data_IF_626664177791
#
_entry.id   IF_626664177791
#
_cell.length_a   1.000
_cell.length_b   1.000
_cell.length_c   1.000
_cell.angle_alpha   90.00
_cell.angle_beta   90.00
_cell.angle_gamma   90.00
#
_symmetry.space_group_name_H-M   'P 1'
#
loop_
_entity.id
_entity.type
_entity.pdbx_description
1 polymer ?
#
# COMPACT_ATOMS: atom_id res chain seq x y z
N UNK A 1 20.93 45.66 26.64
CA UNK A 1 21.32 45.07 24.77
C UNK A 1 21.59 43.78 25.36
N UNK A 2 22.51 43.34 25.18
CA UNK A 2 23.21 42.16 25.67
C UNK A 2 22.32 40.74 26.22
N UNK A 3 21.57 41.37 27.29
CA UNK A 3 20.76 40.36 28.04
C UNK A 3 19.22 40.46 27.12
N UNK A 4 19.23 41.22 26.53
CA UNK A 4 17.98 41.28 25.37
C UNK A 4 18.18 40.52 24.58
N UNK A 5 19.46 40.32 23.84
CA UNK A 5 19.94 39.27 22.79
C UNK A 5 19.72 37.87 23.45
N UNK A 6 20.29 37.45 24.65
CA UNK A 6 20.39 36.45 25.05
C UNK A 6 18.97 36.16 25.63
N UNK A 7 18.19 36.34 25.99
CA UNK A 7 16.74 36.20 26.21
C UNK A 7 15.69 35.83 25.10
N UNK A 8 16.37 36.52 24.36
CA UNK A 8 15.34 36.21 22.75
C UNK A 8 15.84 35.00 22.07
N UNK A 9 16.91 34.90 22.47
CA UNK A 9 17.56 33.31 21.78
C UNK A 9 16.98 32.38 22.10
N UNK A 10 16.46 31.99 23.37
CA UNK A 10 16.11 30.83 24.00
C UNK A 10 14.55 30.64 23.25
N UNK A 11 13.74 31.87 23.44
CA UNK A 11 12.15 32.13 22.52
C UNK A 11 11.99 31.65 21.21
N UNK A 12 13.15 31.81 20.15
CA UNK A 12 13.40 32.18 18.81
C UNK A 12 13.63 30.93 18.57
N UNK A 13 14.40 29.81 19.36
CA UNK A 13 14.31 28.19 19.27
C UNK A 13 13.36 28.06 19.72
N UNK A 14 12.43 28.27 20.55
CA UNK A 14 11.30 27.33 20.65
C UNK A 14 10.22 27.73 19.59
N UNK A 15 10.04 28.71 18.87
CA UNK A 15 9.38 29.23 18.00
C UNK A 15 10.00 28.44 16.72
N UNK A 16 11.16 28.31 16.61
CA UNK A 16 11.73 27.53 15.26
C UNK A 16 10.86 26.19 15.47
N UNK A 17 11.06 25.60 16.45
CA UNK A 17 11.17 23.93 16.64
C UNK A 17 9.36 23.84 16.57
N UNK A 18 8.58 24.88 17.46
CA UNK A 18 6.98 25.03 16.59
C UNK A 18 6.51 24.89 15.12
N UNK A 19 6.99 26.27 14.69
CA UNK A 19 7.14 26.03 13.27
C UNK A 19 7.33 24.87 12.24
N UNK A 20 8.63 23.96 13.13
CA UNK A 20 9.27 22.76 12.27
C UNK A 20 8.32 21.77 12.55
N UNK A 21 7.13 21.66 13.70
CA UNK A 21 6.31 20.89 14.06
C UNK A 21 5.36 20.62 13.36
N UNK A 22 4.87 21.95 12.55
CA UNK A 22 3.78 22.51 12.30
C UNK A 22 3.88 22.08 10.78
N UNK A 23 5.14 22.57 10.21
CA UNK A 23 5.60 21.90 8.82
C UNK A 23 5.55 20.14 8.47
N UNK A 24 6.14 19.53 9.84
CA UNK A 24 6.28 18.01 9.76
C UNK A 24 4.84 17.51 9.51
N UNK A 25 3.58 18.20 10.50
CA UNK A 25 2.00 17.77 10.59
C UNK A 25 1.29 17.82 9.41
N UNK A 26 1.56 19.06 8.82
CA UNK A 26 1.14 19.11 7.66
C UNK A 26 1.10 18.19 6.87
N UNK A 27 2.93 18.28 6.49
CA UNK A 27 3.19 17.22 5.76
C UNK A 27 2.27 15.93 5.52
N UNK A 28 2.70 15.21 7.43
CA UNK A 28 1.91 14.03 7.44
C UNK A 28 0.94 14.18 6.39
N UNK A 29 0.05 14.76 7.29
CA UNK A 29 -1.10 14.67 6.86
C UNK A 29 -2.08 14.89 5.50
N UNK A 30 -0.59 16.04 4.52
CA UNK A 30 -1.00 15.51 2.95
C UNK A 30 -0.45 14.45 2.22
N UNK A 31 0.50 13.82 2.96
CA UNK A 31 0.94 12.69 2.66
C UNK A 31 -0.10 11.06 2.99
N UNK A 32 -0.75 11.46 4.26
CA UNK A 32 -2.01 10.37 4.52
C UNK A 32 -3.25 10.67 3.37
N UNK A 33 -3.75 11.29 3.12
CA UNK A 33 -4.54 11.93 2.36
C UNK A 33 -3.98 11.79 1.02
N UNK A 34 -2.64 11.75 0.45
CA UNK A 34 -2.71 10.82 -0.77
C UNK A 34 -2.64 9.61 -1.03
N UNK A 35 -2.41 8.70 0.32
CA UNK A 35 -2.32 7.22 0.40
C UNK A 35 -4.30 6.69 1.06
N UNK A 36 -4.99 7.43 0.89
CA UNK A 36 -6.23 7.44 1.26
C UNK A 36 -6.68 7.48 -0.20
N UNK A 37 -6.28 8.31 -1.09
CA UNK A 37 -6.71 8.25 -2.46
C UNK A 37 -6.20 6.98 -3.32
N UNK A 38 -4.90 6.90 -2.83
CA UNK A 38 -3.97 5.67 -3.66
C UNK A 38 -5.11 4.39 -3.39
N UNK A 39 -5.18 4.47 -1.77
CA UNK A 39 -6.41 3.09 -1.56
C UNK A 39 -7.52 3.15 -2.55
N UNK A 40 -7.82 3.81 -2.49
CA UNK A 40 -9.51 4.42 -3.23
C UNK A 40 -9.23 3.20 -4.82
N UNK A 41 -8.29 3.81 -5.33
CA UNK A 41 -7.79 3.67 -6.93
C UNK A 41 -7.41 2.28 -6.82
N UNK A 42 -6.66 1.34 -6.01
CA UNK A 42 -6.41 0.20 -5.95
C UNK A 42 -7.61 -0.37 -5.85
N UNK A 43 -8.48 -0.31 -4.77
CA UNK A 43 -9.94 -0.87 -4.80
C UNK A 43 -10.94 -0.83 -6.23
N UNK A 44 -10.83 0.46 -6.51
CA UNK A 44 -11.51 0.05 -7.96
C UNK A 44 -10.47 -0.16 -8.93
N UNK A 45 -9.38 -0.35 -8.89
CA UNK A 45 -8.38 -1.36 -10.07
C UNK A 45 -8.79 -3.05 -9.79
N UNK A 46 -8.75 -2.99 -8.57
CA UNK A 46 -8.64 -4.55 -7.95
C UNK A 46 -10.30 -5.30 -8.44
N UNK A 47 -11.25 -4.34 -8.34
CA UNK A 47 -12.66 -4.34 -8.94
C UNK A 47 -12.71 -4.90 -10.25
N UNK A 48 -12.22 -4.05 -11.25
CA UNK A 48 -12.18 -4.72 -12.69
C UNK A 48 -11.17 -5.28 -12.91
N UNK A 49 -10.33 -5.67 -11.94
CA UNK A 49 -9.10 -6.88 -12.43
C UNK A 49 -9.38 -8.34 -12.10
N UNK A 50 -9.64 -8.28 -10.77
CA UNK A 50 -10.54 -9.09 -9.73
C UNK A 50 -11.49 -9.27 -8.55
N UNK A 51 -12.65 -9.00 -8.92
CA UNK A 51 -13.33 -8.47 -8.45
C UNK A 51 -13.77 -9.52 -7.20
N UNK A 52 -13.38 -10.64 -7.29
CA UNK A 52 -13.27 -11.73 -6.04
C UNK A 52 -12.57 -11.87 -5.08
N UNK A 53 -11.37 -11.31 -5.20
CA UNK A 53 -10.77 -11.16 -4.35
C UNK A 53 -10.82 -10.59 -2.58
N UNK A 54 -11.92 -9.49 -2.58
CA UNK A 54 -12.24 -8.81 -1.72
C UNK A 54 -13.17 -9.71 -1.14
N UNK A 55 -13.81 -10.55 -1.30
CA UNK A 55 -14.45 -12.06 -1.00
C UNK A 55 -13.89 -12.96 -0.25
N UNK A 56 -12.15 -12.75 -0.81
CA UNK A 56 -11.65 -13.81 0.03
C UNK A 56 -10.64 -13.34 0.93
N UNK A 57 -10.24 -11.76 0.82
CA UNK A 57 -9.79 -11.52 2.56
C UNK A 57 -10.60 -10.06 2.85
N UNK A 58 -10.09 -10.00 3.96
CA UNK A 58 -11.15 -8.92 5.21
C UNK A 58 -10.60 -7.23 4.52
N UNK A 59 -9.50 -7.38 4.20
CA UNK A 59 -8.95 -5.98 3.34
C UNK A 59 -8.17 -6.42 2.43
N UNK A 60 -8.37 -5.27 1.37
CA UNK A 60 -6.88 -5.49 0.17
C UNK A 60 -6.03 -4.94 0.78
N UNK A 61 -6.03 -3.79 1.42
CA UNK A 61 -4.83 -2.93 2.19
C UNK A 61 -3.82 -3.86 2.97
N UNK A 62 -2.98 -4.57 2.77
CA UNK A 62 -2.56 -5.08 3.48
C UNK A 62 -1.10 -5.67 2.67
N UNK A 63 0.04 -5.28 3.70
CA UNK A 63 1.61 -6.14 2.99
C UNK A 63 1.06 -6.57 1.76
N UNK A 64 0.62 -7.98 2.68
CA UNK A 64 0.59 -9.72 1.85
C UNK A 64 -0.36 -9.53 0.25
N UNK A 65 -1.13 -8.84 0.50
CA UNK A 65 -1.96 -8.57 -0.91
C UNK A 65 -1.36 -7.50 -1.74
N UNK A 66 -0.78 -6.61 -1.56
CA UNK A 66 0.09 -5.14 -1.97
C UNK A 66 1.35 -6.11 -2.88
N UNK A 67 2.08 -7.02 -2.28
CA UNK A 67 2.89 -8.04 -2.72
C UNK A 67 2.32 -8.98 -3.94
N UNK A 68 1.01 -9.72 -3.88
CA UNK A 68 0.53 -10.40 -4.53
C UNK A 68 0.11 -9.60 -5.72
N UNK A 69 -0.74 -8.42 -5.42
CA UNK A 69 -0.71 -7.89 -6.51
C UNK A 69 0.02 -7.14 -7.22
N UNK A 70 1.77 -7.13 -7.17
CA UNK A 70 2.58 -6.37 -7.48
C UNK A 70 3.60 -6.90 -8.60
N UNK A 71 3.25 -8.29 -8.14
CA UNK A 71 4.13 -9.29 -8.67
C UNK A 71 3.09 -9.80 -9.84
N UNK A 72 1.71 -9.95 -8.95
CA UNK A 72 0.57 -10.97 -10.01
C UNK A 72 -0.55 -9.49 -10.33
N UNK A 73 -0.36 -8.82 -10.86
CA UNK A 73 -1.24 -7.57 -11.17
C UNK A 73 -2.90 -7.96 -11.62
N UNK A 74 -2.91 -9.01 -11.99
CA UNK A 74 -4.39 -9.57 -12.47
C UNK A 74 -4.72 -10.78 -12.09
N UNK A 75 -6.03 -11.20 -12.59
CA UNK A 75 -6.89 -12.86 -12.16
C UNK A 75 -6.01 -13.84 -13.11
N UNK A 76 -5.43 -13.28 -14.48
CA UNK A 76 -4.77 -14.31 -15.69
C UNK A 76 -3.47 -14.70 -14.92
N UNK A 77 -3.36 -13.56 -13.98
CA UNK A 77 -1.20 -13.62 -14.08
C UNK A 77 -1.25 -14.49 -12.73
N UNK A 78 -2.14 -14.45 -11.89
CA UNK A 78 -2.41 -15.40 -10.58
C UNK A 78 -2.69 -16.78 -11.14
N UNK A 79 -3.46 -16.50 -12.11
CA UNK A 79 -3.92 -18.33 -12.67
C UNK A 79 -2.58 -18.90 -13.52
N UNK A 80 -2.05 -18.08 -13.55
CA UNK A 80 -0.82 -19.07 -14.45
C UNK A 80 0.49 -18.89 -13.95
N UNK A 81 0.49 -18.54 -11.88
CA UNK A 81 1.71 -18.19 -11.27
C UNK A 81 2.15 -19.85 -10.71
N UNK A 82 3.03 -20.06 -10.70
CA UNK A 82 3.75 -20.84 -9.80
C UNK A 82 3.22 -21.13 -8.69
N UNK A 83 2.18 -22.47 -7.95
CA UNK A 83 1.45 -22.06 -7.07
C UNK A 83 2.85 -22.48 -5.73
N UNK A 84 3.80 -22.97 -5.98
CA UNK A 84 4.63 -22.80 -4.43
C UNK A 84 4.99 -21.47 -4.33
N UNK A 85 5.28 -20.57 -5.54
CA UNK A 85 5.82 -19.17 -5.57
C UNK A 85 4.82 -18.30 -4.70
N UNK A 86 3.31 -19.00 -5.54
CA UNK A 86 2.45 -17.89 -4.47
C UNK A 86 2.28 -18.42 -3.01
N UNK A 87 2.84 -19.68 -3.04
CA UNK A 87 2.62 -19.66 -0.84
C UNK A 87 3.22 -19.45 -0.97
N UNK A 88 4.71 -19.61 -1.18
CA UNK A 88 5.85 -18.49 -0.61
C UNK A 88 6.07 -17.21 -0.41
N UNK A 89 5.51 -16.32 -1.82
CA UNK A 89 5.02 -15.07 -1.40
C UNK A 89 4.26 -14.43 -0.65
N UNK A 90 2.90 -15.27 -0.31
CA UNK A 90 1.89 -14.67 0.72
C UNK A 90 2.53 -14.87 1.91
N UNK A 91 2.80 -16.58 2.34
CA UNK A 91 4.01 -16.58 3.71
C UNK A 91 4.64 -15.62 4.40
N UNK A 92 5.63 -15.65 3.13
CA UNK A 92 6.17 -14.47 3.67
C UNK A 92 6.15 -12.53 4.31
N UNK A 93 5.40 -12.65 3.27
CA UNK A 93 4.54 -11.19 3.18
C UNK A 93 3.82 -10.80 4.65
N UNK A 94 3.15 -12.18 4.79
CA UNK A 94 2.03 -12.12 5.88
C UNK A 94 2.62 -12.71 6.78
N UNK A 95 3.75 -12.77 7.23
CA UNK A 95 4.52 -13.31 8.52
C UNK A 95 3.91 -14.78 9.04
N UNK A 96 3.39 -15.45 7.90
CA UNK A 96 2.86 -16.97 8.22
C UNK A 96 1.61 -16.72 8.27
N UNK A 97 0.70 -15.66 8.40
CA UNK A 97 -0.86 -15.23 8.44
C UNK A 97 -1.42 -16.22 7.45
N UNK A 98 -1.32 -15.70 6.40
CA UNK A 98 -1.55 -16.40 4.98
C UNK A 98 -0.92 -17.73 4.56
N UNK A 99 -1.55 -18.94 4.62
CA UNK A 99 -1.26 -20.50 4.73
C UNK A 99 -1.74 -20.83 2.97
N UNK A 100 -0.99 -21.85 2.41
CA UNK A 100 -1.36 -22.76 2.04
C UNK A 100 -3.04 -22.39 1.29
N UNK A 101 -3.86 -22.63 2.30
CA UNK A 101 -5.34 -22.99 2.35
C UNK A 101 -5.67 -21.68 1.27
N UNK A 102 -5.10 -20.35 2.03
CA UNK A 102 -5.25 -19.42 1.15
C UNK A 102 -5.41 -18.90 -0.18
N UNK A 103 -4.02 -19.20 -0.64
CA UNK A 103 -3.31 -18.96 -1.47
C UNK A 103 -3.67 -20.79 -2.49
N UNK A 104 -4.34 -21.29 -2.60
CA UNK A 104 -5.35 -22.30 -3.23
C UNK A 104 -6.75 -21.64 -3.45
N UNK A 105 -7.36 -21.34 -2.35
CA UNK A 105 -8.54 -20.61 -2.34
C UNK A 105 -9.03 -19.25 -3.45
N UNK A 106 -7.60 -18.45 -3.41
CA UNK A 106 -7.09 -17.56 -4.39
C UNK A 106 -7.29 -17.72 -5.81
N UNK A 107 -6.36 -19.14 -6.02
CA UNK A 107 -5.91 -19.53 -7.29
C UNK A 107 -7.17 -20.33 -7.71
N UNK A 108 -8.35 -21.43 -6.96
CA UNK A 108 -9.15 -21.65 -7.28
C UNK A 108 -10.21 -20.68 -8.00
N UNK A 109 -10.43 -19.93 -7.19
CA UNK A 109 -11.53 -18.03 -7.25
C UNK A 109 -10.89 -17.86 -8.94
N UNK A 110 -9.69 -17.53 -8.82
CA UNK A 110 -9.33 -17.04 -10.32
C UNK A 110 -9.44 -17.91 -11.70
N UNK A 111 -9.63 -19.30 -11.16
CA UNK A 111 -9.60 -20.22 -12.23
C UNK A 111 -11.19 -20.26 -12.75
N UNK A 112 -12.10 -19.39 -11.89
CA UNK A 112 -13.87 -19.80 -12.11
C UNK A 112 -13.65 -18.25 -12.44
N UNK A 113 -12.92 -17.21 -12.15
CA UNK A 113 -13.37 -15.96 -12.54
C UNK A 113 -13.50 -15.38 -14.41
N UNK A 114 -14.38 -15.15 -14.41
CA UNK A 114 -14.70 -14.45 -15.88
C UNK A 114 -14.01 -13.13 -15.91
N UNK A 115 -12.88 -12.42 -15.74
CA UNK A 115 -12.50 -11.60 -16.07
C UNK A 115 -11.53 -11.26 -17.17
N UNK A 116 -12.15 -10.08 -18.20
CA UNK A 116 -11.06 -9.65 -19.25
C UNK A 116 -9.90 -9.22 -18.82
N UNK A 117 -8.90 -9.78 -19.87
CA UNK A 117 -7.35 -9.83 -19.85
C UNK A 117 -7.18 -7.75 -19.85
N UNK A 118 -6.99 -7.08 -19.10
CA UNK A 118 -6.69 -5.56 -19.14
C UNK A 118 -5.74 -5.19 -19.22
N UNK A 119 -4.49 -5.44 -19.85
CA UNK A 119 -2.97 -4.52 -19.72
C UNK A 119 -2.78 -3.93 -19.55
N UNK A 120 -3.24 -2.35 -19.78
CA UNK A 120 -3.03 -1.33 -19.18
C UNK A 120 -3.60 -0.87 -17.76
N UNK A 121 -4.76 -1.53 -17.24
CA UNK A 121 -5.26 -1.49 -16.01
C UNK A 121 -4.49 -2.15 -15.28
N UNK A 122 -3.70 -3.11 -15.79
CA UNK A 122 -2.90 -4.69 -15.20
C UNK A 122 -1.63 -3.39 -14.43
N UNK A 123 -0.67 -2.68 -15.21
CA UNK A 123 0.24 -2.36 -15.25
C UNK A 123 -0.17 -0.91 -14.31
N UNK A 124 -1.21 -0.27 -14.67
CA UNK A 124 -1.81 1.12 -13.69
C UNK A 124 -1.65 0.68 -12.34
N UNK A 125 -2.73 -0.60 -12.18
CA UNK A 125 -2.66 -1.29 -10.58
C UNK A 125 -0.86 -1.66 -9.79
N UNK A 126 0.22 -2.19 -10.64
CA UNK A 126 1.27 -2.88 -10.11
C UNK A 126 1.71 -1.15 -10.34
N UNK A 127 1.82 0.40 -10.60
CA UNK A 127 2.48 1.29 -10.07
C UNK A 127 1.95 2.05 -9.40
N UNK A 128 0.62 2.10 -9.10
CA UNK A 128 -0.16 2.44 -7.72
C UNK A 128 0.24 2.18 -6.57
N UNK A 129 0.55 0.53 -6.84
CA UNK A 129 0.92 0.14 -5.14
C UNK A 129 2.31 -0.07 -4.93
N UNK A 130 3.49 0.29 -6.07
CA UNK A 130 4.58 0.87 -5.84
C UNK A 130 4.65 2.47 -4.97
N UNK A 131 3.85 3.18 -6.06
CA UNK A 131 3.48 4.59 -5.22
C UNK A 131 2.91 4.58 -3.89
N UNK A 132 2.19 3.47 -3.29
CA UNK A 132 1.42 3.86 -1.74
C UNK A 132 2.21 2.89 -0.66
N UNK A 133 3.46 1.90 -1.10
CA UNK A 133 4.34 1.13 -0.43
C UNK A 133 5.52 2.29 -0.27
N UNK A 134 6.13 3.55 -1.56
CA UNK A 134 6.83 4.62 -1.33
C UNK A 134 6.21 5.93 -0.05
N UNK A 135 5.05 5.82 -0.44
CA UNK A 135 4.13 6.69 0.82
C UNK A 135 4.13 6.06 2.29
N UNK A 136 4.06 4.72 2.25
CA UNK A 136 4.08 3.93 3.28
C UNK A 136 5.47 4.41 4.59
N UNK A 137 6.70 4.24 3.36
CA UNK A 137 8.01 4.81 3.73
C UNK A 137 8.16 5.71 4.04
N UNK A 138 7.56 7.00 3.79
CA UNK A 138 7.70 8.17 3.74
C UNK A 138 7.18 8.43 4.86
N UNK A 139 5.49 8.30 5.06
CA UNK A 139 4.89 8.41 6.07
C UNK A 139 5.34 7.87 7.58
N UNK A 140 6.32 6.66 7.81
CA UNK A 140 6.41 6.19 9.00
C UNK A 140 7.77 6.54 9.19
N UNK A 141 8.65 7.46 8.34
CA UNK A 141 9.95 8.20 8.61
C UNK A 141 9.51 9.36 9.32
N UNK A 142 8.29 10.38 8.99
CA UNK A 142 7.65 11.22 9.67
C UNK A 142 7.50 10.76 10.79
#
# INVERSE_FOLDING_TARGET
MIKSDVSLKPYSDILYHNEELKSLTRYRFDKVSQRAKLKQSISRLVNILFPELETLVSTLHVIAIYALLSEFPSAQHIASANLKHLIYLLDKSSKGRFKRTTADQIRETVRQSICSYLPAKSLKLKHTIKLINELNDEIAEI
#
